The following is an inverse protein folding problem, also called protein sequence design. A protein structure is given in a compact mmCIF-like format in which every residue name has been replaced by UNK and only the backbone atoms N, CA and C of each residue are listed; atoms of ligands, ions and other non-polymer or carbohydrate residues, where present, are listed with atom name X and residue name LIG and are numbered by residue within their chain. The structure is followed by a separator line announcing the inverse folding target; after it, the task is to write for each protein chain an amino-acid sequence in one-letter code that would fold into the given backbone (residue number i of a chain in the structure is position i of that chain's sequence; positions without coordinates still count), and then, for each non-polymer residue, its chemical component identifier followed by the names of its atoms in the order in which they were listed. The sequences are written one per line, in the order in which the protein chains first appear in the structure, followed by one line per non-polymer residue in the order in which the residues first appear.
data_IF_056478829525
#
_entry.id   IF_056478829525
#
_cell.length_a   1.000
_cell.length_b   1.000
_cell.length_c   1.000
_cell.angle_alpha   90.00
_cell.angle_beta   90.00
_cell.angle_gamma   90.00
#
_symmetry.space_group_name_H-M   'P 1'
#
loop_
_entity.id
_entity.type
_entity.pdbx_description
1 polymer ?
#
# COMPACT_ATOMS: atom_id res chain seq x y z
N UNK A 1 -13.62 -0.33 6.49
CA UNK A 1 -13.61 -0.06 7.39
C UNK A 1 -11.94 -0.15 8.08
N UNK A 2 -10.86 1.22 7.88
CA UNK A 2 -9.33 1.10 8.42
C UNK A 2 -9.64 1.90 9.97
N UNK A 3 -8.54 0.97 10.71
CA UNK A 3 -8.21 1.21 11.83
C UNK A 3 -6.27 1.33 12.10
N UNK A 4 -5.95 2.45 12.62
CA UNK A 4 -4.52 2.52 13.06
C UNK A 4 -4.31 2.33 14.63
N UNK A 5 -3.98 1.09 14.70
CA UNK A 5 -3.59 0.64 15.71
C UNK A 5 -2.22 1.15 16.55
N UNK A 6 -2.38 1.14 17.40
CA UNK A 6 -0.85 1.40 18.12
C UNK A 6 -0.65 1.19 19.22
N UNK A 7 0.91 0.70 20.13
CA UNK A 7 1.18 0.04 20.54
C UNK A 7 1.04 0.52 22.08
N UNK A 8 1.22 2.13 22.07
CA UNK A 8 1.31 2.84 22.75
C UNK A 8 0.75 4.67 22.67
N UNK A 9 0.21 5.02 24.42
CA UNK A 9 -0.40 6.22 23.98
C UNK A 9 0.27 7.13 23.13
N UNK A 10 1.53 7.04 23.82
CA UNK A 10 3.01 8.02 23.04
C UNK A 10 2.81 7.68 21.14
N UNK A 11 2.55 6.79 21.02
CA UNK A 11 2.43 6.87 19.37
C UNK A 11 0.61 6.94 18.72
N UNK A 12 -0.01 7.26 19.73
CA UNK A 12 -1.27 8.03 19.63
C UNK A 12 -1.00 9.38 19.16
N UNK A 13 -0.54 9.48 19.80
CA UNK A 13 0.15 11.32 20.31
C UNK A 13 1.14 11.73 19.20
N UNK A 14 1.74 10.71 18.80
CA UNK A 14 2.57 11.10 17.06
C UNK A 14 2.02 11.11 16.16
N UNK A 15 0.28 10.44 16.22
CA UNK A 15 -0.21 10.49 14.71
C UNK A 15 -0.92 12.30 14.68
N UNK A 16 -0.61 12.53 15.36
CA UNK A 16 -1.32 13.77 15.01
C UNK A 16 -0.80 15.19 16.10
N UNK A 17 -0.47 15.80 15.65
CA UNK A 17 -0.30 16.87 16.63
C UNK A 17 -1.26 18.47 16.72
N UNK A 18 -1.40 18.96 17.46
CA UNK A 18 -2.37 19.74 17.96
C UNK A 18 -1.82 21.64 18.24
N UNK A 19 -1.92 22.73 17.27
CA UNK A 19 -1.70 24.24 17.49
C UNK A 19 -2.50 25.25 18.27
N UNK A 20 -3.11 25.42 19.26
CA UNK A 20 -3.99 26.30 19.52
C UNK A 20 -5.34 25.80 19.77
N UNK A 21 -5.03 24.15 19.96
CA UNK A 21 -6.51 23.48 20.52
C UNK A 21 -6.90 22.93 19.02
N UNK A 22 -6.50 23.67 17.75
CA UNK A 22 -6.61 22.98 16.36
C UNK A 22 -5.49 22.29 15.71
N UNK A 23 -5.91 21.42 14.85
CA UNK A 23 -5.28 20.27 14.28
C UNK A 23 -3.88 20.89 13.34
N UNK A 24 -2.80 20.73 14.06
CA UNK A 24 -1.67 21.63 13.35
C UNK A 24 -1.31 20.19 11.88
N UNK A 25 -1.63 20.50 10.83
CA UNK A 25 -1.10 19.75 9.36
C UNK A 25 0.09 19.57 9.29
N UNK A 26 0.90 20.57 10.29
CA UNK A 26 2.84 20.54 9.73
C UNK A 26 2.97 19.25 10.50
N UNK A 27 2.34 18.60 11.41
CA UNK A 27 3.08 17.36 12.66
C UNK A 27 2.07 16.05 12.01
N UNK A 28 2.50 14.67 13.03
CA UNK A 28 1.96 14.02 12.95
C UNK A 28 1.84 12.72 11.93
N UNK A 29 0.74 12.42 11.37
CA UNK A 29 0.71 11.87 10.56
C UNK A 29 0.77 12.96 8.81
N UNK A 30 0.22 14.07 8.88
CA UNK A 30 0.05 15.17 8.41
C UNK A 30 1.17 16.10 7.63
N UNK A 31 2.57 15.29 8.41
CA UNK A 31 4.04 15.81 7.61
C UNK A 31 4.28 14.65 6.63
N UNK A 32 3.69 13.52 6.19
CA UNK A 32 4.39 12.40 6.07
C UNK A 32 4.61 12.43 4.18
N UNK A 33 5.74 12.38 3.50
CA UNK A 33 5.80 13.16 2.49
C UNK A 33 5.16 11.68 1.61
N UNK A 34 4.89 12.39 0.23
CA UNK A 34 4.49 11.10 -0.89
C UNK A 34 5.44 10.50 -1.97
N UNK A 35 6.61 9.63 -1.51
CA UNK A 35 7.70 9.07 -1.78
C UNK A 35 6.82 7.37 -2.73
N UNK A 36 6.93 7.08 -3.50
CA UNK A 36 7.03 5.69 -3.80
C UNK A 36 7.71 5.06 -3.93
N UNK A 37 7.23 3.58 -3.57
CA UNK A 37 8.49 2.47 -3.46
C UNK A 37 8.77 2.38 -4.00
N UNK A 38 10.33 2.04 -4.65
CA UNK A 38 11.03 1.45 -5.51
C UNK A 38 10.98 -0.27 -5.34
N UNK A 39 9.73 -1.24 -5.52
CA UNK A 39 9.80 -2.40 -5.38
C UNK A 39 10.24 -3.25 -6.88
N UNK A 40 10.89 -4.43 -6.44
CA UNK A 40 11.48 -4.79 -7.44
C UNK A 40 9.93 -5.62 -8.80
N UNK A 41 9.55 -5.00 -9.70
CA UNK A 41 8.78 -5.42 -10.52
C UNK A 41 8.86 -7.02 -10.82
N UNK A 42 7.73 -7.71 -11.38
CA UNK A 42 7.65 -9.45 -11.62
C UNK A 42 8.32 -9.55 -12.49
N UNK A 43 9.59 -10.21 -13.20
CA UNK A 43 9.42 -10.45 -14.37
C UNK A 43 9.58 -12.31 -15.07
N UNK A 44 9.03 -11.89 -16.37
CA UNK A 44 9.03 -13.22 -16.88
C UNK A 44 10.40 -13.62 -17.34
N UNK A 45 10.84 -15.14 -17.57
CA UNK A 45 12.06 -15.52 -17.85
C UNK A 45 12.47 -14.60 -19.39
N UNK A 46 11.71 -13.96 -19.94
CA UNK A 46 12.30 -13.04 -21.55
C UNK A 46 12.60 -11.75 -20.88
N UNK A 47 12.42 -11.44 -19.49
CA UNK A 47 12.63 -10.28 -18.52
C UNK A 47 11.62 -9.30 -18.43
N UNK A 48 10.83 -9.36 -19.34
CA UNK A 48 9.33 -8.23 -19.17
C UNK A 48 8.66 -8.63 -18.40
N UNK A 49 7.58 -7.56 -17.81
CA UNK A 49 6.63 -7.95 -17.06
C UNK A 49 5.35 -8.86 -17.56
N UNK A 50 5.28 -9.75 -16.48
CA UNK A 50 3.83 -10.39 -16.62
C UNK A 50 2.84 -9.68 -17.40
N UNK A 51 2.33 -10.13 -18.62
CA UNK A 51 1.30 -9.27 -19.28
C UNK A 51 -0.24 -8.95 -18.17
N UNK A 52 -0.86 -7.60 -18.27
CA UNK A 52 -1.56 -7.48 -17.18
C UNK A 52 -0.86 -6.81 -16.42
N UNK A 53 0.38 -6.60 -15.68
CA UNK A 53 0.60 -6.25 -14.37
C UNK A 53 0.10 -4.71 -14.20
N UNK A 54 -0.13 -4.14 -13.60
CA UNK A 54 -0.55 -2.08 -13.41
C UNK A 54 0.48 -1.85 -12.90
N UNK A 55 0.99 -2.44 -11.51
CA UNK A 55 1.67 -1.92 -10.22
C UNK A 55 1.27 -2.31 -8.86
N UNK A 56 2.44 -1.94 -7.96
CA UNK A 56 1.73 -2.30 -6.69
C UNK A 56 0.80 -1.75 -5.93
N UNK A 57 -0.05 -2.51 -5.01
CA UNK A 57 -1.31 -1.42 -4.12
C UNK A 57 -0.73 -0.24 -3.87
N UNK A 58 0.35 -0.53 -2.83
CA UNK A 58 0.84 0.56 -1.85
C UNK A 58 1.49 1.80 -2.76
N UNK A 59 1.72 1.67 -3.67
CA UNK A 59 2.19 2.69 -4.91
C UNK A 59 0.65 3.68 -5.62
N UNK A 60 -0.47 2.89 -5.64
CA UNK A 60 -1.64 3.39 -5.75
C UNK A 60 -2.42 4.18 -4.81
N UNK A 61 -1.85 4.11 -3.56
CA UNK A 61 -2.89 4.72 -2.19
C UNK A 61 -2.08 6.40 -2.42
N UNK A 62 -2.95 8.00 -3.16
CA UNK A 62 -3.01 8.79 -3.28
C UNK A 62 -2.76 9.50 -1.65
N UNK A 63 -1.89 9.83 -1.16
CA UNK A 63 -1.78 10.63 -0.13
C UNK A 63 -1.98 12.43 -0.12
N UNK A 64 -2.95 12.82 0.09
CA UNK A 64 -3.22 14.51 0.13
C UNK A 64 -1.92 15.20 0.42
N UNK A 65 -1.10 15.67 -0.93
CA UNK A 65 -0.22 16.36 -0.33
C UNK A 65 -0.22 17.99 -0.14
N UNK A 66 -1.44 18.65 0.46
CA UNK A 66 -1.97 19.85 0.55
C UNK A 66 -0.72 20.90 1.98
N UNK A 67 -0.24 19.89 2.65
CA UNK A 67 0.45 20.27 3.54
C UNK A 67 1.72 19.51 4.09
N UNK A 68 2.25 18.93 3.67
CA UNK A 68 2.84 17.39 3.89
C UNK A 68 4.28 17.67 3.83
N UNK A 69 5.13 18.00 4.54
CA UNK A 69 6.83 17.96 5.26
C UNK A 69 7.22 17.87 6.45
N UNK A 70 7.15 16.67 6.70
CA UNK A 70 8.27 15.73 7.41
C UNK A 70 8.13 14.37 7.59
N UNK A 71 9.62 14.07 7.61
CA UNK A 71 9.59 12.64 7.45
C UNK A 71 9.77 12.00 9.03
N UNK A 72 9.43 11.14 9.28
CA UNK A 72 10.11 10.27 10.76
C UNK A 72 10.99 10.47 10.79
N UNK A 73 11.43 10.55 12.45
CA UNK A 73 12.39 10.89 13.17
C UNK A 73 14.05 10.08 12.64
N UNK A 74 13.58 8.63 11.86
CA UNK A 74 14.46 7.59 10.68
C UNK A 74 14.33 7.84 9.35
N UNK A 75 14.07 9.12 8.82
CA UNK A 75 13.89 8.65 7.26
C UNK A 75 12.58 8.47 6.89
N UNK A 76 11.74 7.75 7.75
CA UNK A 76 10.95 6.96 6.80
C UNK A 76 8.77 8.22 6.86
N UNK A 77 8.31 7.67 5.45
CA UNK A 77 7.48 8.12 4.96
C UNK A 77 6.18 6.76 5.51
N UNK A 78 4.91 7.26 5.38
CA UNK A 78 3.22 6.65 5.44
C UNK A 78 3.53 5.27 5.18
N UNK A 79 4.21 5.78 3.43
CA UNK A 79 3.82 4.57 2.33
C UNK A 79 4.66 3.30 2.91
N UNK A 80 5.72 3.65 3.59
CA UNK A 80 7.37 2.90 3.81
C UNK A 80 6.93 1.59 4.98
N UNK A 81 5.86 2.66 6.02
CA UNK A 81 5.57 2.27 7.60
C UNK A 81 4.05 1.49 7.15
N UNK A 82 3.03 2.54 7.48
CA UNK A 82 1.77 1.82 7.58
C UNK A 82 1.13 1.31 6.50
N UNK A 83 1.11 1.87 5.09
CA UNK A 83 0.98 1.26 3.85
C UNK A 83 1.53 0.43 3.13
N UNK A 84 3.08 0.10 3.73
CA UNK A 84 3.50 -1.33 3.46
C UNK A 84 3.32 -2.55 4.15
N UNK A 85 2.95 -2.19 5.49
CA UNK A 85 2.05 -3.11 6.42
C UNK A 85 1.18 -3.55 5.86
N UNK A 86 0.29 -2.53 5.46
CA UNK A 86 -1.09 -2.85 4.90
C UNK A 86 -1.38 -3.56 4.01
N UNK A 87 -0.41 -3.22 2.62
CA UNK A 87 -0.28 -3.82 1.34
C UNK A 87 0.89 -4.83 1.14
N UNK A 88 1.95 -4.40 1.61
CA UNK A 88 2.95 -5.30 1.25
C UNK A 88 3.44 -5.55 0.18
N UNK A 89 3.96 -6.49 -0.71
CA UNK A 89 3.93 -6.51 -2.52
C UNK A 89 2.94 -7.09 -2.89
N UNK A 90 1.76 -6.41 -2.65
CA UNK A 90 0.54 -7.10 -3.15
C UNK A 90 0.27 -6.40 -4.80
N UNK A 91 0.01 -7.37 -5.77
CA UNK A 91 0.01 -6.79 -6.97
C UNK A 91 -1.18 -6.58 -7.77
N UNK A 92 -1.39 -5.31 -8.36
CA UNK A 92 -2.99 -4.94 -9.20
C UNK A 92 -2.54 -5.37 -10.47
N UNK A 93 -3.73 -6.67 -10.85
CA UNK A 93 -3.79 -6.99 -12.27
C UNK A 93 -4.94 -5.66 -12.91
N UNK A 94 -4.71 -5.69 -14.50
CA UNK A 94 -5.85 -5.54 -14.96
C UNK A 94 -7.52 -6.52 -14.73
N UNK A 95 -6.90 -7.92 -15.21
CA UNK A 95 -8.26 -8.84 -15.62
C UNK A 95 -7.52 -9.88 -14.26
N UNK A 96 -8.79 -10.63 -14.22
CA UNK A 96 -8.43 -11.93 -13.49
C UNK A 96 -7.16 -12.97 -13.94
N UNK A 97 -7.94 -13.32 -15.48
CA UNK A 97 -7.24 -13.42 -16.04
C UNK A 97 -5.51 -13.51 -16.23
N UNK A 98 -5.02 -12.55 -16.53
CA UNK A 98 -3.50 -11.75 -16.45
C UNK A 98 -3.30 -11.45 -15.18
N UNK A 99 -4.03 -11.81 -14.31
CA UNK A 99 -3.29 -12.21 -12.75
C UNK A 99 -3.45 -13.86 -12.37
N UNK A 100 -4.00 -14.57 -12.78
CA UNK A 100 -4.06 -16.04 -12.61
C UNK A 100 -2.71 -16.74 -13.86
N UNK A 101 -2.55 -16.41 -14.82
CA UNK A 101 -1.34 -16.60 -15.46
C UNK A 101 -0.18 -15.84 -15.29
N UNK A 102 0.07 -15.11 -14.02
CA UNK A 102 0.86 -14.50 -13.40
C UNK A 102 0.86 -15.18 -12.12
N UNK A 103 0.29 -16.37 -11.98
CA UNK A 103 -0.17 -16.87 -10.49
C UNK A 103 1.62 -17.02 -9.66
N UNK A 104 2.50 -17.58 -10.57
CA UNK A 104 3.91 -18.09 -10.13
C UNK A 104 4.85 -17.23 -9.70
N UNK A 105 4.27 -15.68 -9.81
CA UNK A 105 5.05 -14.58 -9.52
C UNK A 105 4.30 -13.97 -8.77
N UNK A 106 3.16 -14.69 -8.06
CA UNK A 106 2.65 -13.94 -6.71
C UNK A 106 3.18 -14.02 -5.19
N UNK A 107 3.46 -13.37 -4.71
CA UNK A 107 4.30 -13.98 -3.15
C UNK A 107 3.22 -13.39 -1.75
N UNK A 108 2.78 -12.10 -1.88
CA UNK A 108 2.06 -11.79 -1.28
C UNK A 108 0.51 -11.46 -0.90
N UNK A 109 0.25 -12.11 -2.55
CA UNK A 109 -1.16 -11.66 -3.14
C UNK A 109 -1.06 -10.68 -4.38
N UNK A 110 -2.82 -10.53 -4.89
CA UNK A 110 -2.99 -9.99 -5.93
C UNK A 110 -4.34 -9.83 -5.91
N UNK A 111 -4.64 -8.60 -6.77
CA UNK A 111 -5.97 -8.24 -7.15
C UNK A 111 -5.86 -8.25 -8.15
N UNK A 112 -7.19 -8.12 -9.28
CA UNK A 112 -7.74 -7.51 -10.21
C UNK A 112 -8.80 -6.74 -9.91
N UNK A 113 -8.25 -5.83 -11.36
CA UNK A 113 -9.60 -4.40 -11.71
C UNK A 113 -10.83 -5.36 -11.74
N UNK A 114 -10.82 -6.15 -12.11
CA UNK A 114 -12.24 -6.92 -12.51
C UNK A 114 -13.07 -7.64 -11.22
N UNK A 115 -12.05 -7.50 -10.06
CA UNK A 115 -12.54 -8.47 -9.03
C UNK A 115 -12.22 -9.28 -8.37
N UNK A 116 -11.29 -9.79 -9.08
CA UNK A 116 -10.42 -10.80 -8.62
C UNK A 116 -9.54 -10.71 -7.06
N UNK A 117 -8.97 -11.72 -6.09
CA UNK A 117 -8.42 -11.79 -5.51
C UNK A 117 -7.89 -12.96 -5.49
N UNK A 118 -6.44 -13.06 -4.93
CA UNK A 118 -5.52 -13.82 -4.56
C UNK A 118 -5.33 -13.41 -3.17
N UNK A 119 -5.41 -14.00 -1.79
CA UNK A 119 -4.77 -13.80 -0.53
C UNK A 119 -3.19 -13.75 -0.24
N UNK A 120 -3.00 -15.08 -1.18
CA UNK A 120 -1.52 -15.37 -0.84
C UNK A 120 -1.39 -17.29 -1.73
N UNK A 121 -0.10 -17.72 -1.61
CA UNK A 121 -0.07 -18.52 -2.59
C UNK A 121 -1.51 -19.96 -2.34
N UNK A 122 -2.11 -20.32 -3.20
CA UNK A 122 -2.92 -21.08 -3.35
C UNK A 122 -4.12 -20.82 -2.16
N UNK A 123 -4.22 -19.28 -2.10
CA UNK A 123 -5.24 -19.00 -1.39
C UNK A 123 -6.07 -18.12 -2.16
N UNK A 124 -7.18 -18.22 -2.36
CA UNK A 124 -7.92 -17.90 -3.90
C UNK A 124 -9.58 -17.68 -3.47
N UNK A 125 -9.97 -16.10 -3.34
CA UNK A 125 -11.53 -15.53 -3.08
C UNK A 125 -12.08 -15.95 -4.14
N UNK A 126 -13.49 -16.70 -4.13
CA UNK A 126 -14.50 -17.17 -5.06
C UNK A 126 -15.60 -16.72 -4.85
N UNK A 127 -16.90 -16.36 -5.33
CA UNK A 127 -17.69 -16.13 -5.48
C UNK A 127 -18.19 -14.48 -6.22
N UNK A 128 -19.56 -13.81 -6.06
CA UNK A 128 -19.35 -12.61 -6.28
C UNK A 128 -19.48 -11.29 -5.32
N UNK A 129 -18.63 -10.56 -5.12
CA UNK A 129 -18.53 -9.81 -4.41
C UNK A 129 -19.44 -8.49 -4.92
N UNK A 130 -20.58 -8.35 -4.01
CA UNK A 130 -21.32 -7.15 -4.02
C UNK A 130 -21.07 -5.92 -3.32
#
# INVERSE_FOLDING_TARGET
MLAVVCKTYAGVRALEGYKDGSVDNSLGIHSLAERRLDLLKPKLISGEAPPGFIGFAVNMVTIDNTHLYSISKNGLSLRETLFYNLFSDLKVYKSREDMLSAQSYITHGAISLDGGVIRGPGIFSLGRHQ
#
